data_IF_064217606550
#
_entry.id   IF_064217606550
#
_cell.length_a   1.000
_cell.length_b   1.000
_cell.length_c   1.000
_cell.angle_alpha   90.00
_cell.angle_beta   90.00
_cell.angle_gamma   90.00
#
_symmetry.space_group_name_H-M   'P 1'
#
loop_
_entity.id
_entity.type
_entity.pdbx_description
1 polymer ?
#
# COMPACT_ATOMS: atom_id res chain seq x y z
N UNK A 1 23.28 0.25 -6.53
CA UNK A 1 22.58 0.03 -7.67
C UNK A 1 21.27 -0.07 -7.71
N UNK A 2 20.49 1.09 -7.67
CA UNK A 2 18.71 1.25 -7.57
C UNK A 2 18.16 0.94 -9.07
N UNK A 3 17.96 -0.49 -8.85
CA UNK A 3 17.13 -1.17 -10.65
C UNK A 3 15.83 -0.73 -9.87
N UNK A 4 15.57 0.96 -10.80
CA UNK A 4 14.15 1.42 -11.39
C UNK A 4 13.56 0.15 -11.97
N UNK A 5 13.19 -0.50 -10.57
CA UNK A 5 11.92 -1.86 -11.26
C UNK A 5 10.71 -1.05 -11.19
N UNK A 6 10.06 -0.88 -11.78
CA UNK A 6 8.33 -1.36 -11.95
C UNK A 6 7.99 -0.57 -10.98
N UNK A 7 6.51 0.61 -10.52
CA UNK A 7 6.11 0.48 -9.29
C UNK A 7 5.50 -0.88 -8.59
N UNK A 8 6.26 -1.07 -7.64
CA UNK A 8 6.01 -2.24 -7.01
C UNK A 8 4.66 -2.37 -6.29
N UNK A 9 3.87 -3.11 -5.73
CA UNK A 9 3.56 -3.17 -4.83
C UNK A 9 3.74 -2.97 -3.66
N UNK A 10 4.99 -2.88 -3.18
CA UNK A 10 5.67 -2.62 -2.51
C UNK A 10 5.51 -0.77 -1.95
N UNK A 11 5.83 -0.35 -3.10
CA UNK A 11 6.10 0.74 -3.47
C UNK A 11 4.87 1.85 -3.16
N UNK A 12 3.81 1.09 -3.66
CA UNK A 12 1.83 1.27 -3.66
C UNK A 12 1.36 1.74 -2.31
N UNK A 13 1.77 0.25 -1.27
CA UNK A 13 1.24 0.04 0.08
C UNK A 13 2.57 1.49 0.73
N UNK A 14 3.31 1.50 0.66
CA UNK A 14 4.79 2.83 1.21
C UNK A 14 3.64 4.04 1.20
N UNK A 15 3.40 4.08 -0.31
CA UNK A 15 3.43 5.77 -0.74
C UNK A 15 1.54 5.87 -0.14
N UNK A 16 0.97 4.75 -0.49
CA UNK A 16 -0.21 5.05 0.42
C UNK A 16 -0.16 5.24 2.06
N UNK A 17 0.45 4.32 2.41
CA UNK A 17 0.77 4.83 4.16
C UNK A 17 1.33 6.13 4.41
N UNK A 18 1.92 6.43 3.47
CA UNK A 18 3.03 8.17 3.69
C UNK A 18 1.52 9.21 3.57
N UNK A 19 1.15 8.84 1.83
CA UNK A 19 0.09 10.02 1.97
C UNK A 19 -1.17 10.12 2.97
N UNK A 20 -1.50 9.19 3.77
CA UNK A 20 -2.10 9.13 5.14
C UNK A 20 -1.86 9.73 6.21
N UNK A 21 -0.60 9.82 6.43
CA UNK A 21 0.55 10.14 7.43
C UNK A 21 0.46 9.02 8.68
N UNK A 22 0.56 7.66 8.51
CA UNK A 22 0.10 6.16 8.73
C UNK A 22 1.48 5.66 9.25
N UNK A 23 1.15 5.01 10.22
CA UNK A 23 2.53 4.15 10.73
C UNK A 23 1.79 2.86 10.46
N UNK A 24 3.08 1.72 10.06
CA UNK A 24 2.76 0.27 9.94
C UNK A 24 1.78 0.04 10.20
N UNK A 25 2.20 0.15 11.83
CA UNK A 25 0.73 -0.63 12.78
C UNK A 25 -0.40 -0.21 12.51
N UNK A 26 -0.63 0.99 11.92
CA UNK A 26 -2.16 1.67 12.17
C UNK A 26 -2.67 1.12 10.78
N UNK A 27 -1.88 1.02 9.96
CA UNK A 27 -2.24 0.68 8.45
C UNK A 27 -2.44 -0.88 8.48
N UNK A 28 -2.07 -1.28 9.13
CA UNK A 28 -2.52 -3.08 9.38
C UNK A 28 -3.66 -2.85 9.86
N UNK A 29 -3.78 -2.30 11.05
CA UNK A 29 -5.02 -2.54 11.86
C UNK A 29 -5.80 -1.78 10.82
N UNK A 30 -5.86 -0.99 10.42
CA UNK A 30 -7.13 -0.11 9.50
C UNK A 30 -7.40 -1.90 8.50
N UNK A 31 -6.43 -2.15 7.70
CA UNK A 31 -6.26 -3.60 6.65
C UNK A 31 -6.56 -4.77 7.06
N UNK A 32 -6.83 -5.17 8.73
CA UNK A 32 -7.31 -6.02 9.12
C UNK A 32 -6.51 -7.02 9.20
N UNK A 33 -5.13 -6.64 8.97
CA UNK A 33 -3.74 -7.68 8.87
C UNK A 33 -3.08 -7.38 10.09
N UNK A 34 -1.71 -8.28 10.33
CA UNK A 34 -0.85 -7.97 11.01
C UNK A 34 0.32 -6.80 10.55
N UNK A 35 1.28 -6.12 11.96
CA UNK A 35 2.51 -5.47 11.63
C UNK A 35 3.30 -6.28 10.37
N UNK A 36 3.50 -7.20 10.64
CA UNK A 36 4.54 -7.89 10.12
C UNK A 36 4.36 -8.11 8.58
N UNK A 37 2.91 -8.11 8.33
CA UNK A 37 1.92 -8.96 6.64
C UNK A 37 2.64 -7.41 6.02
N UNK A 38 2.12 -5.85 6.71
CA UNK A 38 2.81 -4.84 6.16
C UNK A 38 4.04 -4.69 5.67
N UNK A 39 4.46 -4.62 6.64
CA UNK A 39 6.36 -4.93 6.60
C UNK A 39 6.84 -5.51 6.04
N UNK A 40 6.13 -6.73 5.84
CA UNK A 40 7.31 -7.89 4.04
C UNK A 40 6.46 -7.13 3.41
N UNK A 41 5.35 -7.17 2.80
CA UNK A 41 4.66 -6.28 1.64
C UNK A 41 5.60 -4.84 1.42
N UNK A 42 5.65 -3.85 2.28
CA UNK A 42 6.83 -2.61 1.88
C UNK A 42 8.16 -2.94 1.65
N UNK A 43 8.19 -4.02 1.88
CA UNK A 43 9.71 -4.99 1.54
C UNK A 43 9.78 -5.69 0.43
N UNK A 44 8.52 -5.88 -0.11
CA UNK A 44 8.67 -6.40 -1.17
C UNK A 44 9.44 -8.23 -1.31
N UNK A 45 8.53 -8.78 -0.06
CA UNK A 45 9.03 -9.86 0.53
C UNK A 45 8.07 -11.23 0.42
N UNK A 46 6.51 -10.51 0.46
CA UNK A 46 5.27 -11.05 0.07
C UNK A 46 4.51 -9.88 -0.72
N UNK A 47 3.40 -10.61 -1.71
CA UNK A 47 2.46 -9.76 -2.19
C UNK A 47 1.03 -9.99 -1.25
N UNK A 48 0.19 -8.95 -1.20
CA UNK A 48 -0.82 -8.98 -1.04
C UNK A 48 -2.25 -9.86 -1.05
N UNK A 49 -2.74 -10.30 -0.52
CA UNK A 49 -3.83 -11.04 -1.17
C UNK A 49 -5.07 -10.30 -2.32
N UNK A 50 -5.59 -11.13 -2.79
CA UNK A 50 -6.95 -10.18 -3.84
C UNK A 50 -7.20 -9.32 -2.95
N UNK A 51 -8.07 -9.69 -1.73
CA UNK A 51 -8.65 -9.26 -0.27
C UNK A 51 -8.48 -8.29 -0.19
N UNK A 52 -7.20 -8.14 0.26
CA UNK A 52 -6.33 -6.93 1.14
C UNK A 52 -6.16 -5.82 -0.22
N UNK A 53 -5.82 -6.22 -1.17
CA UNK A 53 -5.54 -5.35 -2.57
C UNK A 53 -6.56 -4.59 -2.52
N UNK A 54 -8.18 -5.44 -2.60
CA UNK A 54 -9.14 -4.63 -2.74
C UNK A 54 -9.44 -3.34 -1.46
N UNK A 55 -9.19 -3.99 -0.27
CA UNK A 55 -9.22 -2.65 0.93
C UNK A 55 -7.99 -1.75 0.82
N UNK A 56 -6.77 -1.64 0.24
CA UNK A 56 -5.90 -0.81 -0.17
C UNK A 56 -6.46 0.40 -1.23
N UNK A 57 -7.36 -0.71 -2.53
CA UNK A 57 -7.92 0.10 -3.22
C UNK A 57 -8.74 0.89 -2.90
N UNK A 58 -9.77 0.87 -1.93
CA UNK A 58 -10.96 1.12 -1.03
C UNK A 58 -10.85 2.60 -0.47
N UNK A 59 -9.26 2.07 0.39
CA UNK A 59 -8.37 3.49 1.17
C UNK A 59 -8.24 4.11 -0.12
N UNK A 60 -7.31 4.18 -1.12
CA UNK A 60 -7.30 4.81 -2.59
C UNK A 60 -8.57 5.96 -2.54
N UNK A 61 -9.76 5.25 -3.17
CA UNK A 61 -10.96 5.78 -3.24
C UNK A 61 -10.71 6.96 -2.46
N UNK A 62 -11.10 6.55 -0.87
CA UNK A 62 -11.25 7.67 0.39
C UNK A 62 -10.68 8.32 0.37
N UNK A 63 -9.41 8.51 -0.17
CA UNK A 63 -8.47 9.53 0.37
C UNK A 63 -8.51 10.71 -1.03
N UNK A 64 -9.41 10.85 -2.27
CA UNK A 64 -9.45 11.65 -2.73
C UNK A 64 -8.48 12.01 -3.68
N UNK A 65 -8.30 13.25 -4.30
CA UNK A 65 -7.23 13.29 -5.63
C UNK A 65 -5.63 12.68 -5.01
N UNK A 66 -4.97 12.88 -3.92
CA UNK A 66 -4.00 11.64 -3.78
C UNK A 66 -4.43 10.29 -4.14
N UNK A 67 -5.38 9.75 -3.70
CA UNK A 67 -6.08 8.45 -3.74
C UNK A 67 -5.97 8.12 -5.51
N UNK A 68 -6.44 9.05 -6.15
CA UNK A 68 -6.79 9.06 -7.75
C UNK A 68 -4.93 9.28 -8.35
N UNK A 69 -4.57 9.58 -7.90
CA UNK A 69 -2.96 9.88 -8.44
C UNK A 69 -1.89 8.61 -8.58
N UNK A 70 -2.68 8.17 -7.09
CA UNK A 70 -2.06 6.27 -6.93
C UNK A 70 -2.63 5.75 -7.26
N UNK A 71 -4.23 5.28 -7.78
CA UNK A 71 -4.67 4.41 -8.42
C UNK A 71 -4.12 4.79 -10.11
N UNK A 72 -3.81 5.91 -10.39
CA UNK A 72 -3.46 5.76 -12.00
C UNK A 72 -2.12 5.51 -12.11
N UNK A 73 -1.15 5.17 -11.06
CA UNK A 73 -0.08 4.93 -11.43
C UNK A 73 0.49 3.63 -11.15
N UNK A 74 -0.40 2.68 -10.36
CA UNK A 74 -0.14 1.81 -9.84
C UNK A 74 -1.93 0.71 -10.53
N UNK A 75 -2.18 1.03 -10.92
CA UNK A 75 -3.67 -0.15 -11.46
C UNK A 75 -3.75 0.35 -13.06
#
# INVERSE_FOLDING_TARGET
>A
MPAIKQPSIALLVRETRQCLKLSQVKLSTMLGVSFHTVNRWENGRTRPSPLAMKQIEKLLYQMGEPGEALLTKYF
#
